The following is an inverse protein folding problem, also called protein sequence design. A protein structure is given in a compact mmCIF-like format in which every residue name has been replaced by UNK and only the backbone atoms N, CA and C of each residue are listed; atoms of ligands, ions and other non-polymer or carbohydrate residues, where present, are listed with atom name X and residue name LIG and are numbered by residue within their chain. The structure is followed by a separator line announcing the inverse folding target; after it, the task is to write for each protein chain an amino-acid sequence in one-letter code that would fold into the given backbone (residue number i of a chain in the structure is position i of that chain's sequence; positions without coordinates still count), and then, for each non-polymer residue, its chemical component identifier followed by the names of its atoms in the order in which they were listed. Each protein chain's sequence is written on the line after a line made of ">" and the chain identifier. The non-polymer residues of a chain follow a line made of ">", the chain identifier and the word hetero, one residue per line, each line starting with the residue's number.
data_IF_959503875846
#
_entry.id   IF_959503875846
#
_cell.length_a   1.000
_cell.length_b   1.000
_cell.length_c   1.000
_cell.angle_alpha   90.00
_cell.angle_beta   90.00
_cell.angle_gamma   90.00
#
_symmetry.space_group_name_H-M   'P 1'
#
loop_
_entity.id
_entity.type
_entity.pdbx_description
1 polymer ?
#
# COMPACT_ATOMS: atom_id res chain seq x y z
N UNK A 1 78.19 -18.18 -12.46
CA UNK A 1 77.31 -17.39 -11.97
C UNK A 1 76.07 -18.00 -11.94
N UNK A 2 74.94 -18.16 -11.18
CA UNK A 2 73.89 -19.42 -11.79
C UNK A 2 72.75 -18.40 -11.30
N UNK A 3 71.73 -17.59 -11.69
CA UNK A 3 70.64 -16.87 -10.80
C UNK A 3 69.61 -17.77 -10.33
N UNK A 4 69.36 -18.35 -10.18
CA UNK A 4 68.43 -19.14 -9.23
C UNK A 4 66.80 -18.48 -9.38
N UNK A 5 65.90 -18.14 -10.65
CA UNK A 5 64.80 -18.03 -10.21
C UNK A 5 63.98 -18.81 -9.61
N UNK A 6 63.46 -18.40 -8.22
CA UNK A 6 62.27 -18.80 -7.22
C UNK A 6 61.15 -18.59 -7.55
N UNK A 7 60.45 -19.67 -8.06
CA UNK A 7 59.09 -19.71 -8.73
C UNK A 7 58.43 -20.23 -7.36
N UNK A 8 58.22 -19.18 -6.48
CA UNK A 8 56.81 -19.20 -5.28
C UNK A 8 55.68 -19.15 -5.83
N UNK A 9 55.04 -20.55 -6.51
CA UNK A 9 53.48 -20.25 -6.53
C UNK A 9 53.07 -19.58 -5.37
N UNK A 10 51.79 -19.08 -5.80
CA UNK A 10 51.05 -18.47 -4.37
C UNK A 10 50.24 -19.34 -4.01
N UNK A 11 50.57 -19.34 -2.82
CA UNK A 11 50.04 -20.22 -1.38
C UNK A 11 48.36 -20.62 -1.69
N UNK A 12 48.03 -21.56 -1.79
CA UNK A 12 46.55 -21.41 -1.66
C UNK A 12 45.82 -21.18 -0.80
N UNK A 13 44.91 -20.06 -1.06
CA UNK A 13 44.71 -19.13 0.18
C UNK A 13 43.81 -19.64 1.32
N UNK A 14 43.97 -19.76 2.62
CA UNK A 14 43.68 -20.34 3.69
C UNK A 14 42.12 -20.01 3.94
N UNK A 15 41.42 -21.11 3.98
CA UNK A 15 39.92 -21.20 4.31
C UNK A 15 39.66 -20.47 5.08
N UNK A 16 40.19 -20.06 6.00
CA UNK A 16 39.93 -18.81 7.53
C UNK A 16 39.73 -17.40 6.28
N UNK A 17 40.10 -17.25 5.66
CA UNK A 17 40.45 -15.84 4.69
C UNK A 17 38.88 -15.72 4.38
N UNK A 18 38.35 -16.69 3.47
CA UNK A 18 37.06 -16.45 2.78
C UNK A 18 35.93 -16.77 3.49
N UNK A 19 35.97 -17.27 4.81
CA UNK A 19 35.01 -17.33 6.24
C UNK A 19 34.88 -15.56 6.42
N UNK A 20 35.99 -15.02 6.86
CA UNK A 20 36.28 -13.77 7.25
C UNK A 20 35.65 -12.81 6.41
N UNK A 21 36.12 -12.85 5.47
CA UNK A 21 35.44 -11.80 4.17
C UNK A 21 33.73 -12.08 4.22
N UNK A 22 33.67 -13.14 3.96
CA UNK A 22 31.74 -13.61 3.84
C UNK A 22 31.62 -12.46 5.32
N UNK A 23 31.87 -12.70 6.38
CA UNK A 23 31.65 -12.51 7.91
C UNK A 23 31.72 -10.65 7.92
N UNK A 24 32.65 -10.42 7.34
CA UNK A 24 32.99 -8.70 7.32
C UNK A 24 31.85 -8.36 6.43
N UNK A 25 31.61 -8.59 4.81
CA UNK A 25 30.61 -8.62 3.83
C UNK A 25 29.14 -8.31 4.69
N UNK A 26 28.52 -9.91 5.36
CA UNK A 26 27.85 -9.19 6.01
C UNK A 26 28.01 -8.23 7.26
N UNK A 27 28.31 -7.99 7.64
CA UNK A 27 28.56 -6.98 8.94
C UNK A 27 28.41 -5.80 8.17
N UNK A 28 29.16 -5.41 7.23
CA UNK A 28 28.85 -3.89 6.40
C UNK A 28 27.81 -3.90 5.80
N UNK A 29 26.93 -4.79 5.37
CA UNK A 29 25.19 -4.74 4.85
C UNK A 29 24.94 -4.21 5.98
N UNK A 30 25.01 -5.05 7.23
CA UNK A 30 23.90 -5.26 8.20
C UNK A 30 24.26 -3.51 8.95
N UNK A 31 25.43 -2.62 9.01
CA UNK A 31 25.84 -1.76 9.66
C UNK A 31 25.33 -0.27 8.27
N UNK A 32 25.00 -0.78 7.02
CA UNK A 32 24.54 0.09 5.89
C UNK A 32 23.30 -0.11 5.78
N UNK A 33 22.31 -1.30 5.96
CA UNK A 33 20.99 -1.29 6.17
C UNK A 33 20.46 0.28 7.37
N UNK A 34 21.06 -0.03 8.36
CA UNK A 34 20.53 0.58 9.59
C UNK A 34 21.05 2.07 9.28
N UNK A 35 22.26 2.37 8.98
CA UNK A 35 22.58 3.84 8.51
C UNK A 35 21.78 4.47 7.26
N UNK A 36 21.55 3.02 6.36
CA UNK A 36 20.94 3.69 5.40
C UNK A 36 19.09 4.50 5.56
N UNK A 37 18.47 3.18 6.90
CA UNK A 37 17.68 3.38 7.30
C UNK A 37 17.22 4.89 7.91
N UNK A 38 18.21 5.24 8.95
CA UNK A 38 18.14 6.49 9.94
C UNK A 38 18.77 7.27 9.18
N UNK A 39 19.69 7.71 8.11
CA UNK A 39 19.93 9.03 7.82
C UNK A 39 19.86 9.23 6.37
N UNK A 40 19.31 7.96 5.47
CA UNK A 40 19.46 7.93 4.15
C UNK A 40 20.65 7.87 3.23
N UNK A 41 20.61 8.41 2.10
CA UNK A 41 22.32 8.34 1.71
C UNK A 41 22.77 9.51 1.64
N UNK A 42 22.62 10.38 2.86
CA UNK A 42 23.93 11.09 2.98
C UNK A 42 24.73 10.31 3.92
N UNK A 43 24.86 9.56 4.42
CA UNK A 43 25.83 8.65 5.12
C UNK A 43 27.04 8.50 4.16
N UNK A 44 28.04 8.32 4.90
CA UNK A 44 29.51 7.94 4.30
C UNK A 44 29.71 6.76 4.56
N UNK A 45 30.44 5.91 3.56
CA UNK A 45 31.11 4.90 3.54
C UNK A 45 32.28 4.49 4.54
N UNK A 46 32.92 5.81 5.34
CA UNK A 46 33.84 5.43 6.24
C UNK A 46 32.74 5.78 7.79
N UNK A 47 31.87 6.54 7.78
CA UNK A 47 30.58 5.94 9.20
C UNK A 47 30.53 4.84 8.94
N UNK A 48 29.96 4.16 7.97
CA UNK A 48 29.54 2.59 7.69
C UNK A 48 30.40 1.74 8.21
N UNK A 49 32.07 1.81 7.52
CA UNK A 49 33.00 1.82 8.14
C UNK A 49 33.08 0.96 9.61
N UNK A 50 32.94 2.32 10.40
CA UNK A 50 32.95 2.32 11.62
C UNK A 50 31.87 1.89 12.63
N UNK A 51 30.61 1.79 11.63
CA UNK A 51 29.68 1.25 12.68
C UNK A 51 29.74 -0.45 12.06
N UNK A 52 30.17 -1.11 11.06
CA UNK A 52 30.06 -2.16 11.35
C UNK A 52 31.84 -2.85 11.80
N UNK A 53 32.38 -1.88 12.77
CA UNK A 53 33.74 -2.36 13.14
C UNK A 53 35.09 -3.19 12.29
N UNK A 54 34.86 -2.51 10.93
CA UNK A 54 35.85 -3.02 10.13
C UNK A 54 36.50 -1.64 9.49
N UNK A 55 37.83 -2.15 9.07
CA UNK A 55 38.76 -0.95 8.10
C UNK A 55 38.19 -0.53 6.86
N UNK A 56 38.40 0.88 6.55
CA UNK A 56 38.02 1.51 5.58
C UNK A 56 38.47 0.68 4.51
N UNK A 57 39.53 0.52 4.20
CA UNK A 57 39.67 -0.68 3.37
C UNK A 57 39.19 -1.82 2.55
N UNK A 58 38.43 -2.27 4.11
CA UNK A 58 37.86 -3.31 3.97
C UNK A 58 36.11 -3.23 3.18
N UNK A 59 35.87 -2.38 3.65
CA UNK A 59 34.37 -2.08 2.85
C UNK A 59 34.64 -1.38 1.50
N UNK A 60 35.86 -1.07 0.94
CA UNK A 60 35.76 -0.53 -0.34
C UNK A 60 36.67 -1.56 -1.32
N UNK A 61 37.32 -2.79 -0.68
CA UNK A 61 37.22 -4.06 -1.47
C UNK A 61 35.74 -4.88 -1.70
N UNK A 62 35.00 -4.48 -0.66
CA UNK A 62 33.75 -5.46 -0.94
C UNK A 62 32.62 -4.48 -1.85
N UNK A 63 32.87 -3.43 -1.33
CA UNK A 63 32.02 -2.38 -2.25
C UNK A 63 32.97 -0.76 -2.40
N UNK A 64 33.12 -1.21 -3.71
CA UNK A 64 33.95 0.01 -4.44
C UNK A 64 33.31 1.45 -4.44
N UNK A 65 31.87 1.44 -4.74
CA UNK A 65 31.40 2.92 -4.68
C UNK A 65 30.32 3.04 -3.10
N UNK A 66 29.77 3.78 -2.92
CA UNK A 66 28.41 3.73 -2.07
C UNK A 66 27.10 3.55 -3.03
N UNK A 67 27.17 3.82 -3.98
CA UNK A 67 26.09 3.38 -5.26
C UNK A 67 25.92 1.81 -4.97
N UNK A 68 26.81 1.14 -5.23
CA UNK A 68 27.16 -0.54 -5.21
C UNK A 68 26.67 -1.14 -3.77
N UNK A 69 27.54 -0.59 -2.82
CA UNK A 69 26.68 -0.38 -1.37
C UNK A 69 24.79 -0.85 -0.81
N UNK A 70 24.88 0.53 -1.35
CA UNK A 70 23.14 0.53 -1.47
C UNK A 70 22.37 -0.44 -2.59
N UNK A 71 22.68 -0.45 -3.19
CA UNK A 71 22.60 -1.44 -4.69
C UNK A 71 22.19 -2.80 -4.02
N UNK A 72 24.02 -3.42 -3.21
CA UNK A 72 23.47 -4.65 -2.54
C UNK A 72 22.77 -4.43 -1.39
N UNK A 73 22.54 -3.47 -0.24
CA UNK A 73 21.01 -3.59 0.51
C UNK A 73 19.80 -3.53 -0.14
N UNK A 74 19.80 -2.82 -1.28
CA UNK A 74 18.03 -3.06 -1.63
C UNK A 74 17.88 -3.92 -2.38
N UNK A 75 18.98 -5.13 -2.56
CA UNK A 75 19.01 -6.29 -3.41
C UNK A 75 18.53 -7.00 -2.06
N UNK A 76 19.44 -7.28 -1.10
CA UNK A 76 18.93 -7.96 0.34
C UNK A 76 17.75 -7.40 0.81
N UNK A 77 17.02 -6.39 0.99
CA UNK A 77 15.84 -6.31 0.96
C UNK A 77 14.94 -6.92 -0.06
N UNK A 78 15.23 -6.90 -1.21
CA UNK A 78 13.53 -7.30 -1.93
C UNK A 78 14.09 -8.41 -2.21
N UNK A 79 15.15 -9.19 -1.92
CA UNK A 79 15.12 -10.51 -2.00
C UNK A 79 14.08 -11.15 -0.95
N UNK A 80 14.32 -10.16 0.87
CA UNK A 80 13.51 -10.71 1.39
C UNK A 80 12.36 -11.07 1.18
N UNK A 81 11.69 -9.88 1.31
CA UNK A 81 10.51 -9.45 0.72
C UNK A 81 9.71 -10.27 -0.40
N UNK A 82 10.35 -11.08 -1.28
CA UNK A 82 10.37 -11.85 -2.39
C UNK A 82 10.27 -13.12 -1.98
N UNK A 83 10.99 -13.77 -0.60
CA UNK A 83 11.46 -15.12 0.09
C UNK A 83 9.74 -15.20 1.25
N UNK A 84 9.48 -13.74 1.53
CA UNK A 84 8.37 -13.65 2.31
C UNK A 84 7.09 -13.82 1.49
N UNK A 85 6.82 -13.34 0.56
CA UNK A 85 5.84 -13.05 -0.52
C UNK A 85 5.19 -14.56 -0.70
N UNK A 86 6.66 -15.61 -1.46
CA UNK A 86 6.59 -16.68 -1.32
C UNK A 86 6.15 -17.91 -0.31
N UNK A 87 6.82 -17.28 0.32
CA UNK A 87 6.81 -18.69 2.20
C UNK A 87 5.06 -18.40 2.39
N UNK A 88 4.77 -17.27 2.43
CA UNK A 88 3.20 -16.87 2.62
C UNK A 88 2.68 -17.16 1.59
N UNK A 89 2.60 -17.81 -0.17
CA UNK A 89 1.10 -18.36 -0.61
C UNK A 89 0.83 -19.59 -0.67
N UNK A 90 1.46 -20.14 0.33
CA UNK A 90 0.69 -21.24 0.58
C UNK A 90 -0.18 -21.34 2.10
N UNK A 91 0.05 -19.97 2.95
CA UNK A 91 -0.42 -19.67 3.90
C UNK A 91 -1.99 -20.19 4.34
N UNK A 92 -2.37 -21.09 5.66
CA UNK A 92 -4.44 -21.47 5.49
C UNK A 92 -5.13 -20.34 4.91
N UNK A 93 -4.83 -19.23 5.34
CA UNK A 93 -5.44 -17.98 4.91
C UNK A 93 -4.88 -16.88 3.85
N UNK A 94 -4.98 -17.37 2.59
CA UNK A 94 -3.72 -16.23 1.98
C UNK A 94 -4.66 -14.63 1.72
N UNK A 95 -5.66 -14.43 2.17
CA UNK A 95 -6.33 -13.52 1.79
C UNK A 95 -5.90 -12.49 2.88
N UNK A 96 -5.67 -13.30 4.37
CA UNK A 96 -5.29 -12.74 5.22
C UNK A 96 -3.28 -12.31 5.09
N UNK A 97 -3.37 -13.72 4.37
CA UNK A 97 -1.58 -13.90 4.56
C UNK A 97 -1.46 -12.59 3.39
N UNK A 98 -1.71 -12.21 2.73
CA UNK A 98 -1.67 -10.96 1.25
C UNK A 98 -1.80 -9.76 1.69
N UNK A 99 -3.20 -9.69 2.41
CA UNK A 99 -3.50 -8.29 3.08
C UNK A 99 -2.29 -8.12 4.49
N UNK A 100 -2.03 -8.68 4.95
CA UNK A 100 -0.57 -8.67 6.20
C UNK A 100 0.24 -8.29 5.44
N UNK A 101 0.61 -8.71 4.46
CA UNK A 101 2.35 -8.90 3.50
C UNK A 101 1.75 -7.12 3.22
N UNK A 102 0.87 -7.08 2.64
CA UNK A 102 0.71 -5.74 1.89
C UNK A 102 0.85 -4.82 3.43
N UNK A 103 0.37 -4.90 4.42
CA UNK A 103 0.59 -3.92 5.61
C UNK A 103 1.79 -3.96 6.18
N UNK A 104 2.76 -5.01 5.92
CA UNK A 104 4.61 -5.01 6.75
C UNK A 104 5.20 -4.27 5.31
N UNK A 105 5.11 -4.12 3.97
CA UNK A 105 5.70 -3.40 3.24
C UNK A 105 5.48 -1.87 3.53
N UNK A 106 3.82 -1.47 3.67
CA UNK A 106 3.89 -0.47 3.70
C UNK A 106 4.43 0.37 4.96
N UNK A 107 4.48 -0.70 5.88
CA UNK A 107 5.09 0.08 7.89
C UNK A 107 6.26 0.27 7.47
N UNK A 108 6.87 -1.04 6.60
CA UNK A 108 8.65 -0.74 7.05
C UNK A 108 9.02 -0.03 5.85
N UNK A 109 8.40 0.25 5.03
CA UNK A 109 8.70 1.38 3.65
C UNK A 109 9.89 2.37 4.03
N UNK A 110 8.18 3.81 5.02
CA UNK A 110 8.44 4.78 5.38
C UNK A 110 10.05 4.70 6.39
N UNK A 111 10.14 3.95 7.14
CA UNK A 111 11.57 3.50 7.98
C UNK A 111 12.66 3.50 7.37
N UNK A 112 12.90 3.53 5.95
CA UNK A 112 13.85 3.50 5.21
C UNK A 112 14.15 4.67 4.21
N UNK A 113 14.52 5.93 4.78
CA UNK A 113 14.63 7.31 4.12
C UNK A 113 15.87 7.04 2.93
N UNK A 114 16.67 5.79 2.52
CA UNK A 114 17.25 5.70 1.37
C UNK A 114 16.13 5.17 0.15
N UNK A 115 15.55 4.32 0.48
CA UNK A 115 13.95 4.04 -0.35
C UNK A 115 13.25 5.35 -0.85
N UNK A 116 12.87 6.16 -0.06
CA UNK A 116 12.37 6.81 -0.05
C UNK A 116 12.69 7.69 -0.90
N UNK A 117 13.98 8.25 -0.78
CA UNK A 117 15.09 8.84 -1.29
C UNK A 117 15.22 8.64 -2.92
N UNK A 118 14.79 7.36 -2.89
CA UNK A 118 14.98 6.36 -4.53
C UNK A 118 13.49 6.68 -5.11
N UNK A 119 12.85 6.64 -4.14
CA UNK A 119 11.22 6.64 -5.00
C UNK A 119 10.89 8.03 -5.59
N UNK A 120 11.73 9.02 -4.65
CA UNK A 120 11.74 10.93 -4.96
C UNK A 120 12.71 11.03 -6.18
N UNK A 121 13.76 10.29 -6.67
CA UNK A 121 14.75 10.42 -7.80
C UNK A 121 14.11 10.65 -8.89
N UNK A 122 14.46 11.70 -9.57
CA UNK A 122 13.71 11.31 -11.15
C UNK A 122 14.52 10.77 -12.08
N UNK A 123 15.86 11.17 -11.26
CA UNK A 123 17.30 10.26 -12.35
C UNK A 123 17.58 9.30 -12.30
N UNK A 124 16.59 8.12 -12.77
CA UNK A 124 16.39 6.85 -13.19
C UNK A 124 17.68 6.09 -13.00
N UNK A 125 17.88 6.55 -11.56
CA UNK A 125 19.34 5.87 -10.53
C UNK A 125 18.53 4.22 -10.46
N UNK A 126 19.99 2.99 -10.00
CA UNK A 126 19.91 2.18 -10.71
C UNK A 126 19.31 0.82 -11.19
N UNK A 127 18.03 1.29 -11.92
CA UNK A 127 16.93 0.56 -12.32
C UNK A 127 17.28 -0.59 -12.77
N UNK A 128 18.79 -0.92 -13.42
CA UNK A 128 19.51 -2.01 -14.30
C UNK A 128 19.51 -2.95 -13.05
N UNK A 129 20.43 -2.85 -12.57
CA UNK A 129 21.25 -3.90 -11.33
C UNK A 129 19.76 -4.01 -10.19
N UNK A 130 18.72 -3.79 -9.74
CA UNK A 130 17.43 -3.78 -9.36
C UNK A 130 16.45 -4.48 -10.24
N UNK A 131 16.59 -4.52 -11.56
CA UNK A 131 16.04 -5.05 -12.40
C UNK A 131 15.10 -6.48 -12.01
N UNK A 132 16.54 -7.33 -12.27
CA UNK A 132 16.31 -8.78 -11.62
C UNK A 132 15.68 -9.25 -10.73
N UNK A 133 15.79 -8.27 -9.72
CA UNK A 133 15.35 -8.59 -8.16
C UNK A 133 13.65 -8.12 -8.30
N UNK A 134 13.42 -6.99 -8.99
CA UNK A 134 11.99 -7.02 -8.65
C UNK A 134 11.35 -7.46 -9.75
N UNK A 135 11.89 -8.02 -10.89
CA UNK A 135 11.14 -9.27 -11.63
C UNK A 135 10.68 -10.11 -10.71
N UNK A 136 11.56 -10.79 -9.98
CA UNK A 136 11.35 -11.70 -8.87
C UNK A 136 10.39 -11.65 -7.32
N UNK A 137 10.83 -10.12 -7.56
CA UNK A 137 9.71 -9.75 -6.12
C UNK A 137 8.49 -9.70 -7.15
N UNK A 138 8.13 -8.98 -8.38
CA UNK A 138 6.97 -9.04 -9.11
C UNK A 138 6.33 -10.21 -8.91
N UNK A 139 7.16 -11.48 -9.69
CA UNK A 139 6.45 -12.46 -10.18
C UNK A 139 5.92 -13.38 -8.67
N UNK A 140 6.94 -13.42 -7.63
CA UNK A 140 6.20 -13.87 -5.82
C UNK A 140 5.08 -13.02 -5.52
N UNK A 141 4.81 -11.56 -5.79
CA UNK A 141 3.86 -11.26 -5.38
C UNK A 141 2.27 -11.35 -6.23
N UNK A 142 2.71 -11.37 -7.53
CA UNK A 142 1.81 -12.01 -8.23
C UNK A 142 1.09 -13.58 -7.86
N UNK A 143 1.96 -14.19 -7.55
CA UNK A 143 1.47 -15.74 -6.83
C UNK A 143 0.74 -15.74 -5.58
N UNK A 144 1.06 -14.42 -4.67
CA UNK A 144 0.35 -14.76 -3.44
C UNK A 144 -0.68 -13.69 -3.88
N UNK A 145 -1.25 -13.09 -4.04
CA UNK A 145 -2.09 -11.87 -5.06
C UNK A 145 -3.03 -13.35 -5.67
N UNK A 146 -2.56 -14.29 -6.26
CA UNK A 146 -3.59 -15.09 -7.07
C UNK A 146 -3.84 -16.12 -6.02
N UNK A 147 -2.96 -16.53 -5.25
CA UNK A 147 -3.73 -16.68 -4.10
C UNK A 147 -5.02 -16.46 -3.44
N UNK A 148 -4.83 -15.30 -2.76
CA UNK A 148 -5.87 -14.30 -2.50
C UNK A 148 -6.76 -14.40 -2.70
N UNK A 149 -7.09 -14.01 -4.54
CA UNK A 149 -8.11 -14.11 -5.23
C UNK A 149 -8.43 -15.22 -5.28
N UNK A 150 -8.25 -15.83 -5.23
CA UNK A 150 -8.82 -17.89 -5.21
C UNK A 150 -9.52 -17.58 -3.99
N UNK A 151 -9.03 -17.67 -3.38
CA UNK A 151 -9.85 -17.60 -1.55
C UNK A 151 -10.81 -17.22 -1.51
N UNK A 152 -11.18 -15.58 -2.27
CA UNK A 152 -12.43 -15.03 -2.30
C UNK A 152 -12.50 -13.98 -1.72
N UNK A 153 -11.33 -13.69 -0.96
CA UNK A 153 -10.92 -12.86 0.36
C UNK A 153 -10.34 -11.25 -0.21
N UNK A 154 -10.32 -11.71 -1.27
CA UNK A 154 -9.38 -10.01 -2.05
C UNK A 154 -10.30 -10.15 -3.86
N UNK A 155 -11.01 -9.07 -4.29
CA UNK A 155 -11.39 -8.75 -5.47
C UNK A 155 -10.61 -9.17 -6.45
N UNK A 156 -11.61 -9.82 -7.22
CA UNK A 156 -11.49 -10.84 -8.29
C UNK A 156 -10.63 -9.71 -9.27
N UNK A 157 -11.11 -8.65 -9.61
CA UNK A 157 -10.33 -7.33 -10.49
C UNK A 157 -9.19 -6.58 -10.06
N UNK A 158 -8.61 -6.87 -9.31
CA UNK A 158 -7.03 -6.79 -8.68
C UNK A 158 -6.16 -6.88 -9.10
N UNK A 159 -5.41 -6.20 -10.12
CA UNK A 159 -4.06 -6.45 -10.98
C UNK A 159 -2.87 -5.97 -9.74
N UNK A 160 -1.59 -7.11 -10.01
CA UNK A 160 -0.57 -6.62 -9.92
C UNK A 160 0.02 -5.33 -9.79
N UNK A 161 -0.57 -4.49 -11.14
CA UNK A 161 -0.18 -3.21 -10.99
C UNK A 161 -0.94 -2.05 -9.96
N UNK A 162 -2.35 -2.45 -10.05
CA UNK A 162 -2.74 -1.83 -9.05
C UNK A 162 -2.52 -1.76 -7.49
N UNK A 163 -1.82 -3.10 -7.01
CA UNK A 163 -1.03 -3.26 -5.65
C UNK A 163 -0.14 -2.27 -5.51
N UNK A 164 0.95 -2.55 -7.21
CA UNK A 164 1.98 -1.52 -6.84
C UNK A 164 1.69 0.02 -6.81
N UNK A 165 0.76 0.32 -7.33
CA UNK A 165 -0.13 1.77 -7.28
C UNK A 165 -0.48 1.94 -5.48
N UNK A 166 -1.16 1.00 -5.16
CA UNK A 166 -1.50 0.73 -4.12
C UNK A 166 -0.45 1.23 -3.03
N UNK A 167 0.67 0.67 -3.08
CA UNK A 167 2.10 0.70 -2.30
C UNK A 167 2.70 1.94 -2.38
N UNK A 168 2.52 2.42 -3.69
CA UNK A 168 2.88 3.98 -3.40
C UNK A 168 2.48 4.75 -2.84
N UNK A 169 0.97 4.99 -2.75
CA UNK A 169 0.12 5.80 -2.32
C UNK A 169 0.22 5.32 -0.79
N UNK A 170 0.03 4.20 0.01
CA UNK A 170 0.27 3.98 0.98
C UNK A 170 1.54 4.46 1.65
N UNK A 171 2.31 3.96 1.14
CA UNK A 171 3.76 4.88 1.49
C UNK A 171 3.92 6.42 1.41
N UNK A 172 3.61 6.71 0.95
CA UNK A 172 3.58 8.79 0.24
C UNK A 172 2.25 9.00 1.57
N UNK A 173 1.33 7.95 1.94
CA UNK A 173 0.51 8.75 3.35
C UNK A 173 1.31 8.34 5.07
N UNK A 174 1.81 7.44 4.20
CA UNK A 174 2.27 7.11 5.97
C UNK A 174 3.41 7.87 6.53
N UNK A 175 3.96 8.68 5.10
CA UNK A 175 5.27 9.81 5.38
C UNK A 175 4.83 10.77 5.70
N UNK A 176 3.72 11.28 5.45
CA UNK A 176 2.97 12.39 6.06
C UNK A 176 1.81 12.02 7.08
N UNK A 177 1.86 10.86 7.53
CA UNK A 177 0.73 10.76 9.19
C UNK A 177 2.26 10.54 10.37
N UNK A 178 3.43 10.77 9.59
CA UNK A 178 4.18 10.29 10.64
C UNK A 178 4.65 9.06 11.53
N UNK A 179 3.45 8.33 11.33
CA UNK A 179 3.67 6.81 12.29
C UNK A 179 4.53 5.81 11.55
N UNK A 180 5.85 5.46 12.44
CA UNK A 180 6.54 5.08 12.03
C UNK A 180 6.27 3.62 12.53
N UNK A 181 5.87 2.73 13.24
CA UNK A 181 5.97 1.07 13.57
C UNK A 181 4.00 0.55 13.18
N UNK A 182 3.12 1.92 12.91
CA UNK A 182 1.79 1.39 12.75
C UNK A 182 1.32 1.87 11.35
N UNK A 183 0.35 1.21 10.99
CA UNK A 183 -0.21 1.40 9.47
C UNK A 183 -0.94 2.79 9.59
N UNK A 184 -1.05 4.09 9.29
CA UNK A 184 -1.53 5.25 9.66
C UNK A 184 -3.10 4.59 8.99
N UNK A 185 -4.31 5.82 9.51
CA UNK A 185 -5.49 5.09 8.65
C UNK A 185 -5.92 5.52 7.66
N UNK A 186 -5.58 6.66 6.71
CA UNK A 186 -5.64 6.75 4.66
C UNK A 186 -5.08 5.70 4.56
N UNK A 187 -3.79 4.55 4.93
CA UNK A 187 -3.17 3.68 3.99
C UNK A 187 -3.98 2.29 4.70
N UNK A 188 -4.88 2.32 6.02
CA UNK A 188 -5.37 1.36 6.57
C UNK A 188 -6.83 1.21 5.61
N UNK A 189 -7.41 2.12 4.95
CA UNK A 189 -8.34 2.39 4.73
C UNK A 189 -8.30 1.80 3.20
N UNK A 190 -7.05 2.25 2.29
CA UNK A 190 -6.57 2.24 1.07
C UNK A 190 -6.59 0.22 1.03
N UNK A 191 -5.86 0.11 1.96
CA UNK A 191 -5.32 -1.68 1.71
C UNK A 191 -6.80 -2.31 1.97
N UNK A 192 -7.80 -2.06 3.06
CA UNK A 192 -9.05 -2.72 3.03
C UNK A 192 -9.68 -2.52 2.10
N UNK A 193 -9.66 -1.24 1.46
CA UNK A 193 -10.42 -1.79 0.00
C UNK A 193 -10.03 -2.51 -0.97
N UNK A 194 -8.96 -3.28 -0.73
CA UNK A 194 -8.37 -4.66 -1.95
C UNK A 194 -9.31 -5.84 -1.25
N UNK A 195 -10.47 -5.98 -0.27
CA UNK A 195 -10.64 -6.87 0.26
C UNK A 195 -12.36 -6.89 -0.37
N UNK A 196 -12.56 -8.32 -0.45
CA UNK A 196 -13.42 -8.70 -1.04
C UNK A 196 -14.54 -7.97 -0.17
N UNK A 197 -15.63 -6.91 -0.59
CA UNK A 197 -17.02 -7.21 0.43
C UNK A 197 -17.82 -8.28 1.09
N UNK A 198 -17.33 -8.45 1.97
CA UNK A 198 -18.89 -9.82 2.26
C UNK A 198 -19.38 -9.44 1.78
N UNK A 199 -19.94 -10.52 0.76
CA UNK A 199 -21.56 -10.15 0.15
C UNK A 199 -22.49 -10.30 1.02
N UNK A 200 -22.75 -8.83 1.13
CA UNK A 200 -23.94 -8.70 1.94
C UNK A 200 -25.44 -9.19 1.00
N UNK A 201 -25.17 -10.74 1.71
CA UNK A 201 -26.58 -11.19 1.37
C UNK A 201 -27.59 -10.27 1.40
N UNK A 202 -28.05 -9.68 0.75
CA UNK A 202 -29.36 -8.80 -0.11
C UNK A 202 -30.38 -9.68 0.78
N UNK A 203 -30.96 -9.79 2.09
CA UNK A 203 -32.14 -10.51 1.99
C UNK A 203 -33.18 -10.09 0.97
N UNK A 204 -33.74 -11.11 0.19
CA UNK A 204 -34.32 -10.68 -0.42
C UNK A 204 -35.71 -9.74 -1.02
N UNK A 205 -35.94 -8.87 0.42
CA UNK A 205 -36.75 -7.82 0.49
C UNK A 205 -35.99 -6.97 1.46
N UNK A 206 -35.06 -6.21 0.61
CA UNK A 206 -34.57 -4.67 1.70
C UNK A 206 -34.66 -4.04 0.49
N UNK A 207 -35.35 -3.39 -0.17
CA UNK A 207 -35.30 -2.19 -0.94
C UNK A 207 -34.69 -1.42 0.13
N UNK A 208 -33.72 -1.07 -0.27
CA UNK A 208 -33.02 0.14 0.83
C UNK A 208 -33.90 1.27 0.44
N UNK A 209 -34.53 1.49 1.24
CA UNK A 209 -35.26 2.74 1.57
C UNK A 209 -34.33 3.93 1.48
N UNK A 210 -33.83 4.66 0.33
CA UNK A 210 -33.69 6.27 0.26
C UNK A 210 -34.31 6.79 1.38
N UNK A 211 -33.75 7.55 2.07
CA UNK A 211 -34.19 7.80 3.03
C UNK A 211 -36.16 8.58 2.97
N UNK A 212 -36.78 8.38 2.70
CA UNK A 212 -37.95 8.40 2.71
C UNK A 212 -38.48 8.83 4.10
N UNK A 213 -38.95 10.15 4.43
CA UNK A 213 -39.38 10.16 5.51
C UNK A 213 -40.86 9.27 5.97
N UNK A 214 -41.49 9.16 6.64
CA UNK A 214 -43.19 8.71 7.10
C UNK A 214 -43.72 9.33 6.12
N UNK A 215 -43.79 10.84 6.03
CA UNK A 215 -44.85 10.90 4.87
C UNK A 215 -44.84 10.49 3.59
N UNK A 216 -43.54 9.96 2.83
CA UNK A 216 -43.57 9.21 1.69
C UNK A 216 -44.35 8.05 1.38
N UNK A 217 -45.09 7.18 2.61
CA UNK A 217 -45.46 5.59 2.08
C UNK A 217 -47.05 6.04 2.47
N UNK A 218 -48.02 6.93 2.59
CA UNK A 218 -49.05 7.09 2.25
C UNK A 218 -49.29 7.34 0.86
N UNK A 219 -48.67 7.48 -0.28
CA UNK A 219 -48.93 7.94 -1.45
C UNK A 219 -48.10 7.11 -2.73
N UNK A 220 -48.26 5.93 -1.88
CA UNK A 220 -47.92 4.46 -2.94
C UNK A 220 -48.71 4.47 -4.50
N UNK A 221 -50.25 4.68 -4.38
CA UNK A 221 -50.64 4.90 -5.39
C UNK A 221 -50.55 6.16 -6.72
N UNK A 222 -49.59 6.89 -6.42
CA UNK A 222 -49.49 7.96 -7.37
C UNK A 222 -50.65 8.74 -7.43
N UNK A 223 -51.83 8.77 -6.88
CA UNK A 223 -53.10 9.61 -7.58
C UNK A 223 -53.42 10.51 -7.21
N UNK A 224 -52.59 11.51 -5.97
CA UNK A 224 -53.33 12.38 -5.38
C UNK A 224 -51.84 13.12 -4.73
N UNK A 225 -51.92 14.57 -5.45
CA UNK A 225 -50.91 15.22 -4.80
C UNK A 225 -50.98 15.74 -3.20
N UNK A 226 -49.29 15.42 -2.56
CA UNK A 226 -49.14 15.57 -0.87
C UNK A 226 -49.25 16.85 -0.71
N UNK A 227 -49.79 18.31 -1.63
CA UNK A 227 -49.98 19.06 -1.01
C UNK A 227 -51.08 20.06 -0.87
N UNK A 228 -52.09 19.59 -1.68
CA UNK A 228 -53.01 20.01 -1.61
C UNK A 228 -54.15 19.06 -2.29
N UNK A 229 -53.79 17.60 -2.29
CA UNK A 229 -54.98 16.36 -2.63
C UNK A 229 -55.78 16.46 -3.98
N UNK A 230 -55.35 17.13 -4.72
CA UNK A 230 -55.82 17.16 -6.15
C UNK A 230 -55.38 15.64 -6.94
N UNK A 231 -55.82 15.51 -7.66
CA UNK A 231 -55.35 14.35 -8.54
C UNK A 231 -54.50 14.64 -9.73
N UNK A 232 -53.84 13.88 -9.86
CA UNK A 232 -52.78 13.66 -10.46
C UNK A 232 -53.18 13.22 -12.36
N UNK A 233 -52.76 13.75 -13.40
CA UNK A 233 -52.83 13.41 -14.30
C UNK A 233 -52.25 12.10 -14.90
N UNK A 234 -52.36 11.24 -15.09
CA UNK A 234 -51.63 9.96 -15.76
C UNK A 234 -51.25 10.01 -17.15
N UNK A 235 -49.73 10.27 -16.95
CA UNK A 235 -48.83 10.31 -18.11
C UNK A 235 -48.60 8.92 -18.83
N UNK A 236 -48.92 8.75 -19.65
CA UNK A 236 -48.80 7.67 -20.83
C UNK A 236 -47.76 7.16 -20.97
N UNK A 237 -46.49 7.84 -20.99
CA UNK A 237 -44.96 7.93 -20.96
C UNK A 237 -44.05 8.96 -20.36
N UNK A 238 -42.97 8.32 -19.22
CA UNK A 238 -42.12 9.01 -18.56
C UNK A 238 -42.45 9.10 -16.91
N UNK A 239 -42.10 10.05 -16.12
CA UNK A 239 -41.98 9.58 -14.71
C UNK A 239 -43.46 10.06 -14.26
N UNK A 240 -43.74 9.51 -13.23
CA UNK A 240 -45.39 10.12 -13.06
C UNK A 240 -44.82 11.75 -12.42
N UNK A 241 -46.02 12.43 -12.65
CA UNK A 241 -45.52 13.75 -11.49
C UNK A 241 -46.35 13.49 -9.97
N UNK A 242 -45.23 14.05 -9.14
CA UNK A 242 -45.25 13.75 -7.60
C UNK A 242 -45.88 15.12 -6.78
N UNK A 243 -46.89 16.27 -8.04
CA UNK A 243 -47.04 17.36 -7.69
C UNK A 243 -48.32 17.76 -8.89
N UNK A 244 -48.98 18.21 -8.61
CA UNK A 244 -50.17 18.94 -9.68
C UNK A 244 -49.99 20.18 -9.87
N UNK A 245 -49.32 21.05 -9.66
CA UNK A 245 -48.72 21.90 -10.18
C UNK A 245 -47.18 22.65 -10.12
N UNK A 246 -46.14 23.46 -10.49
CA UNK A 246 -45.31 24.28 -9.87
C UNK A 246 -45.29 24.72 -8.61
N UNK A 247 -46.42 25.08 -8.26
CA UNK A 247 -46.96 25.66 -7.54
C UNK A 247 -46.88 25.25 -5.67
N UNK A 248 -47.46 24.24 -6.59
CA UNK A 248 -47.82 22.60 -5.13
C UNK A 248 -46.28 22.11 -5.09
N UNK A 249 -45.30 22.18 -6.13
CA UNK A 249 -43.66 21.90 -6.02
C UNK A 249 -42.78 22.79 -4.89
N UNK A 250 -43.01 24.10 -5.57
CA UNK A 250 -42.41 25.18 -4.28
C UNK A 250 -42.94 25.00 -3.29
N UNK A 251 -44.33 25.06 -2.99
CA UNK A 251 -44.82 24.64 -1.69
C UNK A 251 -44.28 23.66 -0.72
N UNK A 252 -43.93 22.49 -0.98
CA UNK A 252 -43.34 21.54 -0.99
C UNK A 252 -41.97 21.52 -0.67
N UNK A 253 -41.41 22.39 -1.03
CA UNK A 253 -40.00 22.69 -0.98
C UNK A 253 -39.87 23.36 0.26
N UNK A 254 -40.46 24.76 0.15
CA UNK A 254 -40.34 25.69 1.33
C UNK A 254 -40.63 24.81 2.68
N UNK A 255 -41.79 23.72 2.93
CA UNK A 255 -42.22 23.11 3.76
C UNK A 255 -41.19 22.13 4.95
N UNK A 256 -40.29 21.30 3.42
CA UNK A 256 -38.98 21.00 3.87
C UNK A 256 -38.47 22.14 4.08
N UNK A 257 -37.43 22.63 3.65
CA UNK A 257 -36.23 23.99 4.12
C UNK A 257 -36.83 24.48 5.74
N UNK A 258 -38.23 24.77 5.71
CA UNK A 258 -38.39 24.68 7.41
C UNK A 258 -38.24 23.75 7.87
N UNK A 259 -38.57 22.29 8.17
CA UNK A 259 -38.39 21.20 9.07
C UNK A 259 -36.99 21.24 9.06
N UNK A 260 -35.99 21.53 8.12
CA UNK A 260 -34.36 21.56 7.98
C UNK A 260 -33.64 22.54 8.91
N UNK A 261 -34.42 23.76 8.97
CA UNK A 261 -34.14 24.91 9.67
C UNK A 261 -34.46 24.43 11.11
N UNK A 262 -35.59 23.75 11.42
CA UNK A 262 -36.44 23.78 12.93
C UNK A 262 -35.35 22.60 13.26
N UNK A 263 -34.87 21.38 12.52
CA UNK A 263 -34.12 20.69 13.03
C UNK A 263 -32.37 20.73 13.93
N UNK A 264 -31.96 22.19 13.21
CA UNK A 264 -31.09 22.15 13.07
C UNK A 264 -30.65 22.92 14.83
N UNK A 265 -31.72 23.70 14.98
CA UNK A 265 -31.61 24.50 16.26
C UNK A 265 -31.83 23.34 17.26
N UNK A 266 -32.62 22.42 17.36
CA UNK A 266 -32.80 21.39 18.30
C UNK A 266 -31.10 20.67 18.81
N UNK A 267 -30.37 20.86 17.74
CA UNK A 267 -28.65 20.02 18.26
C UNK A 267 -27.58 21.07 18.63
N UNK A 268 -28.05 22.12 18.90
CA UNK A 268 -27.42 23.02 19.30
C UNK A 268 -27.64 23.90 20.81
N UNK A 269 -28.65 23.17 21.64
CA UNK A 269 -29.22 23.57 22.85
C UNK A 269 -29.15 22.50 24.33
N UNK A 270 -27.40 21.43 23.83
CA UNK A 270 -27.47 20.57 24.56
C UNK A 270 -26.00 20.91 24.92
#
# INVERSE_FOLDING_TARGET
>A
MGFRYDLRAPAPGVPGTRIDARRNRARVLAAAQRAFAESGTSVSLAEIARRAGVGAGTVHRHFPTKTDLLEAVLQQRIDRLTARALALRDDPDPAAAFLGFCAEVVTRTPGNKAMCDLLDADDGWPRTLLRDAGERFHLALGQLLEAARRSGGVRADLTLADVLAVFTGCVAMQRVSNTRDELSRPAAMLLAAMRTEPAVTKPENSSLGRNETAADTANRDGRRCPICGAELAHAETGRPARYCSSACRQKAHRLRRAARATGRNSLAAE
#
